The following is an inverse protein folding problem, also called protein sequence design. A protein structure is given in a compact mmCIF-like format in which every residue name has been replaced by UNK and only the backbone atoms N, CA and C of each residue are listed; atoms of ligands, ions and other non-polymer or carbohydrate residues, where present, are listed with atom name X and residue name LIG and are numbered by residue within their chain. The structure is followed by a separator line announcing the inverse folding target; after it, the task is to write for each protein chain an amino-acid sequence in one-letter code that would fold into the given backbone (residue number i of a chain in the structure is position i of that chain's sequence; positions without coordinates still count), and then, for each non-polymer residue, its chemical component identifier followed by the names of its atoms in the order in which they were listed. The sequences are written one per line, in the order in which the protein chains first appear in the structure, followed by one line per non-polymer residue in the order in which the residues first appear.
data_IF_258254047435
#
_entry.id   IF_258254047435
#
_cell.length_a   1.000
_cell.length_b   1.000
_cell.length_c   1.000
_cell.angle_alpha   90.00
_cell.angle_beta   90.00
_cell.angle_gamma   90.00
#
_symmetry.space_group_name_H-M   'P 1'
#
loop_
_entity.id
_entity.type
_entity.pdbx_description
1 polymer ?
#
# COMPACT_ATOMS: atom_id res chain seq x y z
N UNK A 1 -59.60 -57.75 -0.76
CA UNK A 1 -57.77 -57.68 -0.89
C UNK A 1 -57.44 -56.43 -1.77
N UNK A 2 -58.70 -55.88 -2.43
CA UNK A 2 -58.32 -54.72 -3.94
C UNK A 2 -58.69 -53.44 -3.14
N UNK A 3 -59.01 -53.30 -1.69
CA UNK A 3 -59.16 -51.80 -1.75
C UNK A 3 -58.03 -51.06 -1.05
N UNK A 4 -56.89 -51.62 -0.27
CA UNK A 4 -55.56 -51.48 0.73
C UNK A 4 -54.64 -51.46 -0.43
N UNK A 5 -54.32 -51.70 -1.58
CA UNK A 5 -53.28 -51.24 -2.65
C UNK A 5 -53.82 -49.76 -3.49
N UNK A 6 -55.17 -49.75 -3.72
CA UNK A 6 -55.83 -48.22 -4.14
C UNK A 6 -55.27 -46.72 -3.43
N UNK A 7 -55.53 -47.07 -2.14
CA UNK A 7 -55.03 -46.15 -0.73
C UNK A 7 -53.49 -45.51 -1.42
N UNK A 8 -52.47 -46.51 -1.16
CA UNK A 8 -50.92 -46.22 -1.27
C UNK A 8 -50.53 -45.67 -2.65
N UNK A 9 -51.23 -46.34 -3.98
CA UNK A 9 -51.16 -45.70 -5.57
C UNK A 9 -51.71 -44.31 -5.33
N UNK A 10 -53.00 -44.65 -5.34
CA UNK A 10 -53.29 -42.63 -5.13
C UNK A 10 -52.02 -41.69 -4.09
N UNK A 11 -51.60 -41.94 -2.75
CA UNK A 11 -50.61 -41.52 -1.79
C UNK A 11 -49.47 -41.32 -3.13
N UNK A 12 -49.32 -42.26 -3.84
CA UNK A 12 -47.62 -42.25 -4.11
C UNK A 12 -47.85 -41.30 -5.90
N UNK A 13 -49.00 -41.45 -6.18
CA UNK A 13 -49.64 -40.55 -7.62
C UNK A 13 -49.55 -38.98 -6.84
N UNK A 14 -49.88 -38.47 -5.45
CA UNK A 14 -50.37 -37.48 -5.18
C UNK A 14 -48.96 -36.88 -4.43
N UNK A 15 -48.06 -37.54 -4.52
CA UNK A 15 -46.48 -37.65 -4.00
C UNK A 15 -46.09 -37.34 -5.16
N UNK A 16 -45.88 -37.75 -6.59
CA UNK A 16 -45.70 -37.32 -7.69
C UNK A 16 -45.88 -35.73 -8.14
N UNK A 17 -46.97 -35.40 -7.84
CA UNK A 17 -47.66 -34.22 -8.69
C UNK A 17 -47.15 -33.53 -7.72
N UNK A 18 -47.16 -33.14 -6.37
CA UNK A 18 -46.62 -32.45 -5.10
C UNK A 18 -44.58 -32.71 -5.36
N UNK A 19 -44.36 -33.54 -6.10
CA UNK A 19 -42.93 -33.63 -6.06
C UNK A 19 -42.63 -32.64 -7.79
N UNK A 20 -43.69 -33.09 -8.48
CA UNK A 20 -43.34 -32.33 -9.43
C UNK A 20 -43.46 -30.61 -9.70
N UNK A 21 -44.50 -30.29 -8.34
CA UNK A 21 -44.88 -29.23 -7.91
C UNK A 21 -43.78 -28.22 -7.16
N UNK A 22 -42.46 -29.10 -7.14
CA UNK A 22 -41.18 -28.60 -6.13
C UNK A 22 -40.11 -28.81 -6.80
N UNK A 23 -40.22 -29.33 -8.61
CA UNK A 23 -39.77 -28.30 -9.26
C UNK A 23 -40.15 -27.22 -9.82
N UNK A 24 -39.07 -26.13 -8.99
CA UNK A 24 -38.82 -24.88 -8.97
C UNK A 24 -39.59 -24.04 -10.46
N UNK A 25 -40.60 -23.30 -10.43
CA UNK A 25 -41.34 -23.07 -11.23
C UNK A 25 -40.59 -21.93 -12.24
N UNK A 26 -40.43 -22.40 -13.25
CA UNK A 26 -39.87 -21.20 -14.46
C UNK A 26 -40.57 -20.28 -14.52
N UNK A 27 -41.47 -19.54 -13.03
CA UNK A 27 -42.08 -18.38 -12.79
C UNK A 27 -40.67 -17.91 -11.57
N UNK A 28 -39.36 -19.02 -11.47
CA UNK A 28 -38.36 -18.00 -10.10
C UNK A 28 -37.52 -17.86 -11.60
N UNK A 29 -37.17 -17.93 -12.40
CA UNK A 29 -36.31 -17.58 -13.41
C UNK A 29 -36.00 -16.01 -13.77
N UNK A 30 -34.96 -15.62 -13.87
CA UNK A 30 -34.94 -14.57 -14.52
C UNK A 30 -36.02 -14.08 -15.53
N UNK A 31 -36.98 -13.50 -16.25
CA UNK A 31 -37.31 -12.68 -17.48
C UNK A 31 -36.37 -12.73 -18.14
N UNK A 32 -36.52 -13.90 -19.47
CA UNK A 32 -35.12 -13.68 -20.43
C UNK A 32 -35.91 -13.15 -21.63
N UNK A 33 -36.45 -12.52 -21.24
CA UNK A 33 -37.78 -11.79 -22.96
C UNK A 33 -36.95 -10.83 -23.70
N UNK A 34 -36.28 -10.88 -24.09
CA UNK A 34 -35.07 -9.72 -24.96
C UNK A 34 -36.73 -9.29 -25.88
N UNK A 35 -37.95 -9.23 -25.68
CA UNK A 35 -38.75 -9.09 -27.20
C UNK A 35 -39.67 -7.69 -26.44
N UNK A 36 -39.81 -7.91 -25.42
CA UNK A 36 -40.76 -6.52 -24.72
C UNK A 36 -40.31 -5.13 -25.27
N UNK A 37 -38.20 -4.83 -25.03
CA UNK A 37 -37.58 -3.71 -24.76
C UNK A 37 -36.64 -3.68 -25.60
N UNK A 38 -36.81 -3.90 -26.99
CA UNK A 38 -36.02 -4.10 -27.90
C UNK A 38 -35.33 -2.69 -28.35
N UNK A 39 -35.87 -1.42 -28.34
CA UNK A 39 -34.80 -0.26 -28.33
C UNK A 39 -34.28 0.01 -27.32
N UNK A 40 -34.29 -0.38 -26.34
CA UNK A 40 -33.77 0.13 -25.02
C UNK A 40 -32.40 -1.01 -25.19
N UNK A 41 -32.78 -2.14 -25.01
CA UNK A 41 -31.50 -3.01 -25.03
C UNK A 41 -30.04 -2.68 -26.15
N UNK A 42 -31.05 -2.46 -27.63
CA UNK A 42 -30.42 -1.70 -28.77
C UNK A 42 -29.48 -0.60 -28.33
N UNK A 43 -30.13 0.34 -27.77
CA UNK A 43 -29.03 1.76 -27.33
C UNK A 43 -28.30 1.02 -26.16
N UNK A 44 -28.53 0.13 -25.02
CA UNK A 44 -27.83 -0.19 -24.26
C UNK A 44 -26.71 -0.90 -24.79
N UNK A 45 -26.77 -2.04 -25.90
CA UNK A 45 -25.90 -2.20 -26.96
C UNK A 45 -25.06 -1.22 -27.42
N UNK A 46 -25.74 -0.49 -28.07
CA UNK A 46 -24.66 0.70 -28.56
C UNK A 46 -24.03 1.21 -27.71
N UNK A 47 -24.43 1.54 -26.29
CA UNK A 47 -23.72 2.29 -25.66
C UNK A 47 -22.42 1.69 -24.83
N UNK A 48 -22.59 0.11 -24.84
CA UNK A 48 -21.54 -0.73 -24.84
C UNK A 48 -20.38 -0.75 -25.75
N UNK A 49 -21.17 -1.11 -26.81
CA UNK A 49 -20.01 -0.97 -28.15
C UNK A 49 -19.02 0.24 -28.06
N UNK A 50 -20.13 1.50 -28.15
CA UNK A 50 -19.45 2.66 -28.45
C UNK A 50 -18.08 2.89 -27.02
N UNK A 51 -18.36 2.57 -25.79
CA UNK A 51 -17.84 2.27 -24.70
C UNK A 51 -16.44 1.41 -24.99
N UNK A 52 -16.77 0.23 -25.71
CA UNK A 52 -15.62 -0.54 -26.30
C UNK A 52 -14.51 -0.03 -27.25
N UNK A 53 -15.09 0.50 -28.37
CA UNK A 53 -14.53 1.23 -29.19
C UNK A 53 -13.36 2.85 -28.07
N UNK A 54 -14.38 3.61 -27.27
CA UNK A 54 -13.59 4.30 -26.67
C UNK A 54 -12.44 4.21 -25.99
N UNK A 55 -12.41 2.49 -25.55
CA UNK A 55 -11.39 2.26 -24.87
C UNK A 55 -10.40 2.19 -25.45
N UNK A 56 -10.05 1.39 -26.43
CA UNK A 56 -9.31 1.05 -27.59
C UNK A 56 -8.95 2.16 -28.29
N UNK A 57 -9.37 3.66 -28.70
CA UNK A 57 -9.21 4.42 -29.26
C UNK A 57 -8.09 4.89 -28.05
N UNK A 58 -8.82 5.50 -26.48
CA UNK A 58 -7.69 5.74 -25.65
C UNK A 58 -6.44 5.05 -25.53
N UNK A 59 -6.17 4.16 -25.11
CA UNK A 59 -5.17 3.24 -24.85
C UNK A 59 -4.19 3.23 -26.15
N UNK A 60 -4.87 3.24 -27.80
CA UNK A 60 -3.73 3.67 -28.26
C UNK A 60 -3.18 5.22 -28.55
N UNK A 61 -4.18 6.33 -28.30
CA UNK A 61 -3.62 7.29 -27.92
C UNK A 61 -2.70 7.88 -26.43
N UNK A 62 -3.30 6.94 -25.21
CA UNK A 62 -2.11 6.76 -24.25
C UNK A 62 -0.78 6.90 -24.45
N UNK A 63 -0.50 5.36 -25.44
CA UNK A 63 0.66 5.01 -26.16
C UNK A 63 1.26 5.73 -26.74
N UNK A 64 0.91 6.44 -27.24
CA UNK A 64 1.28 7.79 -28.41
C UNK A 64 1.81 8.62 -27.84
N UNK A 65 0.85 9.49 -26.45
CA UNK A 65 1.46 10.11 -25.39
C UNK A 65 2.24 9.87 -25.02
N UNK A 66 2.60 8.53 -24.52
CA UNK A 66 3.96 7.79 -23.58
C UNK A 66 5.03 8.02 -24.46
N UNK A 67 4.95 7.43 -25.80
CA UNK A 67 5.91 7.16 -27.13
C UNK A 67 6.39 9.61 -27.11
N UNK A 68 5.62 10.14 -27.25
CA UNK A 68 5.71 11.97 -27.72
C UNK A 68 6.22 12.10 -26.55
N UNK A 69 6.64 11.57 -25.53
CA UNK A 69 6.90 12.34 -23.94
C UNK A 69 8.52 11.70 -23.64
N UNK A 70 8.28 11.16 -23.85
CA UNK A 70 9.60 10.12 -24.14
C UNK A 70 10.50 10.56 -25.08
N UNK A 71 10.31 10.49 -26.75
CA UNK A 71 10.85 11.32 -27.39
C UNK A 71 11.16 13.05 -26.81
N UNK A 72 10.27 13.62 -26.64
CA UNK A 72 10.46 15.14 -26.12
C UNK A 72 11.66 15.21 -24.90
N UNK A 73 11.86 14.03 -23.87
CA UNK A 73 12.63 13.85 -22.70
C UNK A 73 14.27 13.85 -23.65
N UNK A 74 13.99 12.94 -24.60
CA UNK A 74 15.61 12.67 -25.46
C UNK A 74 15.76 13.75 -26.48
N UNK A 75 14.90 14.73 -26.91
CA UNK A 75 15.66 15.62 -27.39
C UNK A 75 15.78 16.85 -26.19
N UNK A 76 15.39 17.29 -24.90
CA UNK A 76 15.89 18.00 -24.42
C UNK A 76 16.88 18.02 -23.88
N UNK A 77 17.54 19.12 -23.64
CA UNK A 77 19.07 19.30 -23.13
C UNK A 77 18.56 19.03 -21.33
N UNK A 78 20.23 19.04 -20.94
CA UNK A 78 20.69 18.32 -19.56
C UNK A 78 20.10 19.44 -18.74
N UNK A 79 20.05 20.88 -18.84
CA UNK A 79 19.58 21.84 -18.06
C UNK A 79 17.96 21.86 -18.38
N UNK A 80 17.38 21.61 -19.42
CA UNK A 80 15.85 22.06 -19.27
C UNK A 80 15.08 20.68 -18.69
N UNK A 81 16.24 19.57 -18.88
CA UNK A 81 15.71 18.07 -18.05
C UNK A 81 15.69 18.41 -16.36
N UNK A 82 16.75 18.79 -15.80
CA UNK A 82 16.72 19.41 -14.36
C UNK A 82 15.62 20.16 -14.13
N UNK A 83 15.23 21.10 -15.05
CA UNK A 83 13.99 22.06 -14.54
C UNK A 83 12.74 21.62 -14.90
N UNK A 84 12.61 20.49 -15.54
CA UNK A 84 11.50 19.93 -15.93
C UNK A 84 11.32 19.07 -14.57
N UNK A 85 12.60 18.18 -14.19
CA UNK A 85 12.29 17.20 -12.59
C UNK A 85 12.09 17.99 -11.84
N UNK A 86 12.92 19.54 -11.49
CA UNK A 86 12.82 20.11 -10.37
C UNK A 86 11.04 20.20 -10.45
N UNK A 87 10.44 20.59 -11.59
CA UNK A 87 8.81 21.38 -11.77
C UNK A 87 8.35 19.59 -11.25
N UNK A 88 8.43 18.92 -12.07
CA UNK A 88 8.03 17.61 -11.66
C UNK A 88 7.37 17.17 -9.97
N UNK A 89 8.73 17.39 -9.38
CA UNK A 89 9.06 16.88 -8.42
C UNK A 89 7.98 18.15 -7.23
N UNK A 90 8.17 19.09 -7.64
CA UNK A 90 7.57 19.86 -6.78
C UNK A 90 5.98 19.73 -7.08
N UNK A 91 5.53 19.99 -8.12
CA UNK A 91 3.66 18.72 -8.40
C UNK A 91 3.68 17.97 -8.01
N UNK A 92 4.61 17.14 -7.47
CA UNK A 92 4.46 15.88 -6.88
C UNK A 92 3.64 16.05 -5.63
N UNK A 93 2.40 16.33 -5.70
CA UNK A 93 1.38 16.31 -4.29
C UNK A 93 1.56 15.39 -2.99
N UNK A 94 2.05 14.00 -2.97
CA UNK A 94 2.57 13.02 -2.18
C UNK A 94 3.97 12.67 -2.10
N UNK A 95 4.77 13.32 -1.56
CA UNK A 95 5.55 12.86 -0.38
C UNK A 95 4.85 12.31 0.77
N UNK A 96 4.88 11.17 0.60
CA UNK A 96 4.15 10.68 1.70
C UNK A 96 4.37 11.09 3.41
N UNK A 97 4.28 11.48 4.30
CA UNK A 97 5.16 11.96 5.21
C UNK A 97 5.67 11.02 6.06
N UNK A 98 7.14 10.90 6.43
CA UNK A 98 7.64 10.02 7.04
C UNK A 98 7.32 9.99 8.35
N UNK A 99 6.18 8.80 8.48
CA UNK A 99 5.69 8.31 9.78
C UNK A 99 6.60 7.56 10.61
N UNK A 100 6.70 8.39 11.56
CA UNK A 100 7.78 7.97 12.78
C UNK A 100 7.29 6.51 13.61
N UNK A 101 7.80 5.74 13.72
CA UNK A 101 7.32 4.62 13.89
C UNK A 101 7.71 4.35 15.55
N UNK A 102 6.94 3.59 16.32
CA UNK A 102 7.68 3.45 17.67
C UNK A 102 8.57 2.20 18.05
N UNK A 103 9.08 2.77 19.33
CA UNK A 103 10.09 1.92 19.54
C UNK A 103 10.05 0.20 19.66
N UNK A 104 10.97 -0.73 18.62
CA UNK A 104 10.37 -1.80 18.56
C UNK A 104 8.95 -1.84 17.88
N UNK A 105 8.18 -1.38 17.23
CA UNK A 105 6.99 -1.58 16.59
C UNK A 105 7.59 -2.58 15.01
N UNK A 106 6.82 -3.50 14.90
CA UNK A 106 7.10 -4.18 13.47
C UNK A 106 6.23 -3.21 12.50
N UNK A 107 7.76 -3.42 11.57
CA UNK A 107 7.60 -2.70 9.98
C UNK A 107 6.31 -3.76 9.01
N UNK A 108 5.51 -3.33 8.78
CA UNK A 108 4.25 -4.08 7.49
C UNK A 108 4.68 -3.34 6.27
N UNK A 109 5.07 -4.09 5.47
CA UNK A 109 5.38 -3.50 3.81
C UNK A 109 3.76 -3.82 3.25
N UNK A 110 3.64 -3.05 2.60
CA UNK A 110 2.29 -3.07 1.88
C UNK A 110 2.04 -4.17 1.04
N UNK A 111 3.10 -4.66 0.13
CA UNK A 111 3.15 -5.47 -0.56
C UNK A 111 3.86 -4.98 -1.89
N UNK A 112 4.03 -5.92 -2.94
CA UNK A 112 3.99 -5.92 -4.62
C UNK A 112 2.84 -5.84 -4.95
N UNK A 113 1.44 -6.43 -4.15
CA UNK A 113 0.42 -6.75 -5.10
C UNK A 113 0.02 -5.85 -5.26
N UNK A 114 -1.30 -5.71 -6.25
CA UNK A 114 -2.52 -4.74 -6.14
C UNK A 114 -2.13 -3.09 -6.00
N UNK A 115 -1.12 -2.96 -6.37
CA UNK A 115 -0.31 -1.31 -6.00
C UNK A 115 -1.40 -0.61 -7.06
N UNK A 116 -1.89 -1.34 -8.05
CA UNK A 116 -2.45 -1.03 -9.41
C UNK A 116 -3.95 -0.48 -8.27
N UNK A 117 -4.57 -0.48 -7.74
CA UNK A 117 -5.77 -1.07 -7.46
C UNK A 117 -5.76 0.67 -5.97
N UNK A 118 -4.66 0.31 -5.21
CA UNK A 118 -3.74 1.37 -4.55
C UNK A 118 -3.55 2.98 -5.07
N UNK A 119 -2.90 2.72 -6.30
CA UNK A 119 -2.69 3.82 -6.78
C UNK A 119 -3.95 4.92 -7.74
N UNK A 120 -5.04 3.93 -8.33
CA UNK A 120 -6.38 4.30 -8.52
C UNK A 120 -7.20 4.60 -7.30
N UNK A 121 -7.22 4.01 -6.33
CA UNK A 121 -8.13 4.22 -5.15
C UNK A 121 -9.23 3.48 -4.91
N UNK A 122 -9.33 2.88 -6.33
CA UNK A 122 -10.78 1.99 -6.43
C UNK A 122 -11.14 0.96 -4.47
N UNK A 123 -10.27 0.79 -4.28
CA UNK A 123 -10.64 0.70 -2.72
C UNK A 123 -9.78 1.15 -1.83
N UNK A 124 -10.60 0.85 -0.73
CA UNK A 124 -10.01 1.98 0.70
C UNK A 124 -9.22 1.30 1.49
N UNK A 125 -9.53 0.10 1.63
CA UNK A 125 -8.46 -0.68 2.05
C UNK A 125 -6.59 -0.60 1.53
N UNK A 126 -6.54 -0.19 0.50
CA UNK A 126 -5.48 -0.30 -0.05
C UNK A 126 -4.56 1.21 0.43
N UNK A 127 -5.28 2.22 0.71
CA UNK A 127 -5.14 3.65 1.14
C UNK A 127 -4.94 3.87 2.70
N UNK A 128 -5.10 2.59 3.59
CA UNK A 128 -5.13 2.52 4.62
C UNK A 128 -3.52 3.05 4.72
N UNK A 129 -3.39 3.78 6.10
CA UNK A 129 -2.00 3.60 6.92
C UNK A 129 -1.34 2.19 7.43
N UNK A 130 -0.66 1.91 6.81
CA UNK A 130 0.07 0.18 7.51
C UNK A 130 1.34 0.77 8.59
N UNK A 131 1.54 1.82 8.67
CA UNK A 131 2.30 2.49 9.52
C UNK A 131 1.89 2.51 10.86
N UNK A 132 0.58 2.71 11.04
CA UNK A 132 -0.13 2.47 12.37
C UNK A 132 0.22 1.28 13.22
N UNK A 133 0.86 2.10 15.16
CA UNK A 133 1.10 1.00 16.20
C UNK A 133 -0.11 0.11 16.11
N UNK A 134 -0.13 -1.43 15.70
CA UNK A 134 -1.06 -2.20 16.46
C UNK A 134 -1.34 -2.01 18.12
N UNK A 135 -2.50 -2.37 18.70
CA UNK A 135 -2.80 -2.37 20.36
C UNK A 135 -1.58 -2.42 21.09
N UNK A 136 -0.90 -3.84 20.80
CA UNK A 136 -0.18 -4.19 21.80
C UNK A 136 1.52 -3.36 21.66
N UNK A 137 1.36 -2.52 20.93
CA UNK A 137 2.83 -1.15 19.94
C UNK A 137 2.52 -0.21 20.24
N UNK A 138 1.19 0.27 20.95
CA UNK A 138 1.31 1.47 21.35
C UNK A 138 1.80 1.94 23.00
N UNK A 139 2.04 1.12 23.89
CA UNK A 139 2.53 1.07 24.89
C UNK A 139 4.37 1.30 24.38
N UNK A 140 4.49 2.61 25.57
CA UNK A 140 6.20 3.05 25.37
C UNK A 140 6.83 1.00 25.65
N UNK A 141 7.80 0.94 24.70
CA UNK A 141 8.34 -0.74 25.29
C UNK A 141 9.68 -0.03 26.04
N UNK A 142 10.13 1.17 26.11
CA UNK A 142 11.04 1.65 26.69
C UNK A 142 11.44 1.75 28.23
N UNK A 143 9.83 1.47 29.01
CA UNK A 143 9.66 1.50 30.35
C UNK A 143 9.91 -0.19 30.78
N UNK A 144 10.02 -1.19 30.08
CA UNK A 144 9.76 -2.62 30.07
C UNK A 144 11.39 -2.66 30.96
N UNK A 145 11.46 -3.73 31.27
CA UNK A 145 13.13 -4.31 31.53
C UNK A 145 13.88 -4.76 29.94
N UNK A 146 14.85 -4.82 30.33
CA UNK A 146 15.57 -4.80 28.63
C UNK A 146 15.52 -6.60 28.13
N UNK A 147 15.36 -7.24 29.12
CA UNK A 147 14.96 -8.40 28.72
C UNK A 147 13.59 -9.14 28.09
N UNK A 148 12.72 -8.09 28.20
CA UNK A 148 11.02 -7.81 27.85
C UNK A 148 11.17 -6.60 26.45
N UNK A 149 11.88 -5.85 26.28
CA UNK A 149 12.08 -5.10 25.25
C UNK A 149 12.79 -5.80 23.58
N UNK A 150 11.40 -6.75 23.51
CA UNK A 150 11.55 -7.45 22.07
C UNK A 150 10.32 -6.38 21.39
N UNK A 151 10.26 -7.30 19.84
CA UNK A 151 8.97 -6.74 19.02
C UNK A 151 8.38 -8.05 19.32
N UNK A 152 6.68 -7.69 18.69
CA UNK A 152 5.81 -8.35 19.28
C UNK A 152 5.87 -9.74 19.12
N UNK A 153 5.82 -10.59 19.59
CA UNK A 153 5.79 -12.66 19.38
C UNK A 153 7.08 -13.11 19.06
N UNK A 154 7.64 -12.08 20.12
CA UNK A 154 9.75 -12.47 20.02
C UNK A 154 9.29 -12.95 21.64
N UNK A 155 8.64 -12.43 22.47
CA UNK A 155 9.27 -13.16 23.82
C UNK A 155 9.57 -14.61 23.72
N UNK A 156 10.43 -15.17 24.16
CA UNK A 156 10.42 -16.84 24.58
C UNK A 156 10.21 -17.58 23.25
N UNK A 157 10.82 -16.77 22.16
CA UNK A 157 11.52 -17.57 20.70
C UNK A 157 13.00 -17.95 20.79
N UNK A 158 13.51 -18.73 20.36
CA UNK A 158 14.88 -19.22 20.09
C UNK A 158 15.07 -18.11 18.65
N UNK A 159 16.04 -18.00 18.99
CA UNK A 159 17.11 -17.15 17.18
C UNK A 159 16.97 -15.32 17.94
N UNK A 160 17.01 -14.97 18.83
CA UNK A 160 17.26 -13.67 19.32
C UNK A 160 18.26 -12.90 18.90
N UNK A 161 18.31 -12.03 18.44
CA UNK A 161 20.29 -11.24 17.82
C UNK A 161 20.08 -10.27 18.93
N UNK A 162 21.53 -10.85 19.69
CA UNK A 162 22.13 -10.07 20.89
C UNK A 162 22.36 -8.52 20.78
N UNK A 163 22.57 -8.09 19.57
CA UNK A 163 22.68 -6.62 19.19
C UNK A 163 21.24 -5.93 18.32
N UNK A 164 20.48 -4.88 19.11
CA UNK A 164 19.68 -4.32 18.27
C UNK A 164 19.87 -3.68 17.12
N UNK A 165 20.35 -2.42 17.77
CA UNK A 165 20.68 -1.23 17.19
C UNK A 165 22.34 -0.72 17.26
N UNK A 166 22.68 0.05 16.27
CA UNK A 166 24.49 0.59 16.48
C UNK A 166 24.52 1.08 18.16
N UNK A 167 23.29 2.57 18.16
CA UNK A 167 23.35 3.41 19.49
C UNK A 167 23.68 2.22 20.88
N UNK A 168 23.18 1.04 20.67
CA UNK A 168 23.07 -0.12 21.77
C UNK A 168 24.59 0.19 22.08
N UNK A 169 25.35 -0.27 20.72
CA UNK A 169 26.71 -1.51 21.04
C UNK A 169 27.89 0.20 21.05
N UNK A 170 27.04 1.05 20.35
CA UNK A 170 28.23 2.32 20.67
C UNK A 170 28.75 3.03 21.76
N UNK A 171 29.98 2.47 21.99
CA UNK A 171 30.58 2.54 23.49
C UNK A 171 31.23 3.27 23.53
N UNK A 172 31.13 4.69 22.39
CA UNK A 172 31.79 6.15 22.48
C UNK A 172 31.04 6.34 23.51
N UNK A 173 32.61 7.14 24.56
CA UNK A 173 32.49 7.60 26.00
C UNK A 173 32.44 9.18 25.54
N UNK A 174 31.46 9.96 25.01
CA UNK A 174 31.10 11.25 25.08
C UNK A 174 31.95 11.86 26.18
N UNK A 175 31.95 11.51 27.32
CA UNK A 175 32.08 12.11 28.66
C UNK A 175 33.55 12.32 28.44
N UNK A 176 34.66 11.27 27.36
CA UNK A 176 36.21 11.15 28.09
C UNK A 176 36.29 12.82 27.37
N UNK A 177 37.70 13.50 27.54
CA UNK A 177 38.29 14.58 27.39
C UNK A 177 38.78 14.64 26.14
N UNK A 178 38.85 13.72 25.18
CA UNK A 178 39.69 13.76 23.91
C UNK A 178 38.44 13.31 23.02
N UNK A 179 37.07 13.12 23.44
CA UNK A 179 36.03 13.21 23.22
C UNK A 179 35.04 14.50 23.03
N UNK A 180 35.36 14.98 24.36
CA UNK A 180 35.17 16.51 24.14
C UNK A 180 35.39 17.73 22.89
N UNK A 181 34.94 18.12 22.08
CA UNK A 181 34.94 19.31 21.02
C UNK A 181 35.09 20.39 21.86
N UNK A 182 36.35 20.40 22.25
CA UNK A 182 36.69 21.63 23.29
C UNK A 182 37.19 22.88 21.33
N UNK A 183 37.25 23.80 21.95
CA UNK A 183 36.50 24.87 20.94
C UNK A 183 38.28 24.90 20.35
N UNK A 184 39.69 24.74 20.92
CA UNK A 184 41.08 24.70 20.51
C UNK A 184 41.43 23.36 19.32
N UNK A 185 40.49 22.15 20.27
CA UNK A 185 40.36 20.85 19.44
C UNK A 185 39.73 20.57 17.72
N UNK A 186 38.71 21.74 17.81
CA UNK A 186 38.19 22.28 16.70
C UNK A 186 38.86 23.16 15.64
N UNK A 187 39.26 24.05 16.34
CA UNK A 187 40.09 25.08 15.32
C UNK A 187 41.48 24.38 14.98
N UNK A 188 41.77 23.37 15.26
CA UNK A 188 42.89 22.27 15.12
C UNK A 188 42.76 21.56 13.61
N UNK A 189 41.57 20.43 14.19
CA UNK A 189 40.71 19.85 12.69
C UNK A 189 40.86 20.50 11.65
N UNK A 190 39.92 21.73 11.91
CA UNK A 190 39.84 22.43 10.55
C UNK A 190 41.56 22.90 10.08
N UNK A 191 42.47 23.18 10.99
CA UNK A 191 43.66 24.09 10.53
C UNK A 191 44.49 22.60 9.81
N UNK A 192 44.26 21.13 10.63
CA UNK A 192 44.69 19.97 10.39
C UNK A 192 43.83 19.28 8.89
N UNK A 193 42.70 19.26 8.89
CA UNK A 193 41.70 18.65 7.56
C UNK A 193 41.91 20.19 6.19
N UNK A 194 42.93 20.00 5.72
CA UNK A 194 43.66 20.72 4.90
C UNK A 194 43.06 20.48 3.79
N UNK A 195 41.99 20.45 3.38
CA UNK A 195 41.28 20.70 2.31
C UNK A 195 39.73 21.34 2.56
N UNK A 196 39.58 22.44 1.71
CA UNK A 196 38.91 23.48 2.34
C UNK A 196 37.75 23.07 1.32
N UNK A 197 36.20 22.86 2.18
CA UNK A 197 34.99 22.30 1.96
C UNK A 197 34.74 20.84 2.02
N UNK A 198 35.65 20.14 2.99
CA UNK A 198 35.36 18.96 3.64
C UNK A 198 34.35 18.71 4.94
N UNK A 199 33.92 19.88 5.66
CA UNK A 199 32.72 20.06 6.18
C UNK A 199 32.03 21.17 5.73
N UNK A 200 31.89 21.32 4.50
CA UNK A 200 30.94 22.05 4.22
C UNK A 200 30.08 21.20 3.00
N UNK A 201 29.96 19.78 3.42
CA UNK A 201 28.35 18.97 2.95
C UNK A 201 27.56 19.36 3.16
N UNK A 202 26.33 19.62 2.28
CA UNK A 202 25.26 20.18 2.23
C UNK A 202 24.94 18.99 3.04
N UNK A 203 24.39 18.51 3.93
CA UNK A 203 23.52 17.40 4.69
C UNK A 203 22.39 17.76 4.46
N UNK A 204 21.25 17.04 3.41
CA UNK A 204 19.46 17.49 3.37
C UNK A 204 19.30 17.59 5.07
N UNK A 205 18.90 18.50 5.06
CA UNK A 205 18.64 19.28 6.82
C UNK A 205 18.14 17.78 7.63
N UNK A 206 18.74 16.92 8.65
CA UNK A 206 17.89 15.71 9.11
C UNK A 206 16.76 16.85 10.22
N UNK A 207 15.72 16.48 9.88
CA UNK A 207 14.46 17.55 11.20
C UNK A 207 14.97 17.35 12.51
N UNK A 208 15.43 18.20 13.29
CA UNK A 208 15.74 18.34 14.46
C UNK A 208 13.89 18.77 15.02
N UNK A 209 13.77 17.37 15.23
CA UNK A 209 12.38 17.44 15.50
C UNK A 209 12.82 17.34 17.30
N UNK A 210 13.08 18.54 18.10
CA UNK A 210 12.92 18.54 19.80
C UNK A 210 11.76 17.93 20.02
N UNK A 211 11.82 16.15 20.48
CA UNK A 211 10.18 16.44 21.15
C UNK A 211 10.60 16.97 22.10
N UNK A 212 9.42 18.09 22.69
CA UNK A 212 9.39 18.36 24.25
C UNK A 212 8.81 17.33 25.40
N UNK A 213 9.33 17.09 26.40
CA UNK A 213 9.28 16.36 27.92
C UNK A 213 7.82 15.41 27.99
#
# INVERSE_FOLDING_TARGET
TKGLLVDPIRADDLAEQAADENDRSDAELPDDNDETNEAEEYELWKIRELKRIKRDKEERLERQKELELIEKRRMMTDAEREEDDRRMDAESTQRDEVKGFNFLQKYYHRGGFFQDKATTGEEPLYTRDYHEPLEEEKFDKNMLPKAMQLRRGQFGKKGQVKHTHLTEVDTTDKSAAWAQQSRPMQKYQEKMAAAKGVNAFDRPSGSSSSRPL
#
